data_IF_737553085449
#
_entry.id   IF_737553085449
#
_cell.length_a   1.000
_cell.length_b   1.000
_cell.length_c   1.000
_cell.angle_alpha   90.00
_cell.angle_beta   90.00
_cell.angle_gamma   90.00
#
_symmetry.space_group_name_H-M   'P 1'
#
loop_
_entity.id
_entity.type
_entity.pdbx_description
1 polymer ?
#
# COMPACT_ATOMS: atom_id res chain seq x y z
N UNK A 1 -15.45 -3.54 6.16
CA UNK A 1 -14.25 -3.26 7.33
C UNK A 1 -13.50 -1.94 6.69
N UNK A 2 -13.45 -0.81 7.11
CA UNK A 2 -12.67 0.31 6.61
C UNK A 2 -11.66 1.37 8.04
N UNK A 3 -10.38 1.17 7.60
CA UNK A 3 -9.41 1.69 8.50
C UNK A 3 -8.78 2.70 8.02
N UNK A 4 -7.91 3.63 8.85
CA UNK A 4 -6.94 4.44 8.37
C UNK A 4 -5.50 3.81 8.41
N UNK A 5 -4.51 4.15 7.74
CA UNK A 5 -3.54 4.05 8.04
C UNK A 5 -2.32 4.67 7.44
N UNK A 6 -1.09 4.22 7.76
CA UNK A 6 0.00 5.00 6.42
C UNK A 6 0.39 3.98 5.55
N UNK A 7 1.42 4.35 4.16
CA UNK A 7 1.87 3.05 3.77
C UNK A 7 3.14 3.81 4.04
N UNK A 8 4.06 2.78 4.67
CA UNK A 8 5.61 2.67 4.82
C UNK A 8 6.74 2.54 3.81
N UNK A 9 6.13 1.88 2.41
CA UNK A 9 6.77 1.77 1.53
C UNK A 9 5.70 1.34 0.54
N UNK A 10 6.30 1.63 -0.50
CA UNK A 10 4.94 1.47 -2.34
C UNK A 10 6.56 1.26 -3.20
N UNK A 11 5.76 0.31 -3.76
CA UNK A 11 6.54 -0.07 -5.53
C UNK A 11 5.46 -0.44 -6.34
N UNK A 12 5.99 -0.57 -7.42
CA UNK A 12 5.31 -0.60 -8.58
C UNK A 12 4.34 -1.96 -8.30
N UNK A 13 4.82 -3.21 -8.14
CA UNK A 13 4.31 -4.86 -7.78
C UNK A 13 3.13 -4.45 -6.14
N UNK A 14 3.37 -3.14 -5.52
CA UNK A 14 2.95 -3.66 -4.17
C UNK A 14 3.41 -2.60 -3.22
N UNK A 15 2.92 -2.46 -2.02
CA UNK A 15 3.08 -1.74 -0.58
C UNK A 15 3.23 -1.97 0.37
N UNK A 16 3.98 -1.85 1.38
CA UNK A 16 3.84 -1.91 3.12
C UNK A 16 3.02 -0.69 3.66
N UNK A 17 1.79 -1.41 4.50
CA UNK A 17 0.93 -0.20 4.96
C UNK A 17 1.05 -0.50 6.39
N UNK A 18 1.28 0.19 7.34
CA UNK A 18 0.94 0.06 8.83
C UNK A 18 -0.85 0.66 8.97
N UNK A 19 -1.36 -0.51 9.49
CA UNK A 19 -2.71 -0.28 9.93
C UNK A 19 -3.32 0.10 11.59
N UNK A 20 -4.21 1.35 11.19
CA UNK A 20 -4.41 1.58 13.12
C UNK A 20 -4.90 1.03 13.55
N UNK A 21 -5.87 0.31 13.55
CA UNK A 21 -6.70 -0.72 14.39
C UNK A 21 -6.70 -2.69 13.67
N UNK A 22 -6.70 -2.51 12.72
CA UNK A 22 -6.76 -3.77 11.83
C UNK A 22 -5.78 -4.47 11.70
N UNK A 23 -5.98 -5.92 11.70
CA UNK A 23 -5.01 -7.07 11.45
C UNK A 23 -5.75 -7.78 10.57
N UNK A 24 -5.20 -7.52 9.22
CA UNK A 24 -4.55 -7.85 7.88
C UNK A 24 -4.57 -9.29 8.18
N UNK A 25 -5.37 -10.76 7.72
CA UNK A 25 -5.17 -11.50 7.25
C UNK A 25 -4.39 -12.18 6.09
N UNK A 26 -3.79 -12.77 6.67
CA UNK A 26 -2.44 -13.54 4.43
C UNK A 26 -3.79 -14.22 3.81
N UNK A 27 -3.58 -13.56 2.20
CA UNK A 27 -5.07 -13.83 0.95
C UNK A 27 -6.06 -13.40 1.27
N UNK A 28 -5.79 -11.66 2.40
CA UNK A 28 -7.20 -11.20 1.98
C UNK A 28 -7.44 -10.15 1.05
N UNK A 29 -7.74 -10.15 0.23
CA UNK A 29 -8.52 -8.75 -0.93
C UNK A 29 -8.79 -7.72 0.02
N UNK A 30 -7.76 -6.75 -0.78
CA UNK A 30 -7.79 -5.53 0.24
C UNK A 30 -7.82 -4.50 -0.97
N UNK A 31 -8.91 -3.11 -0.45
CA UNK A 31 -8.60 -2.16 -1.47
C UNK A 31 -7.70 -1.03 -0.59
N UNK A 32 -7.16 -0.40 -1.20
CA UNK A 32 -5.78 0.57 -0.75
C UNK A 32 -6.72 1.79 -1.29
N UNK A 33 -7.03 3.24 -0.92
CA UNK A 33 -7.17 4.42 -1.43
C UNK A 33 -5.96 5.84 -0.71
N UNK A 34 -5.01 5.87 -1.50
CA UNK A 34 -4.16 6.84 -0.93
C UNK A 34 -4.98 7.97 -1.29
N UNK A 35 -4.23 9.15 -0.52
CA UNK A 35 -4.88 10.73 -0.57
C UNK A 35 -4.86 10.89 -2.00
N UNK A 36 -5.28 11.65 -2.41
CA UNK A 36 -4.70 12.11 -4.20
C UNK A 36 -4.56 10.64 -5.48
N UNK A 37 -4.75 9.71 -5.12
CA UNK A 37 -4.46 8.65 -5.85
C UNK A 37 -5.68 8.12 -6.42
N UNK A 38 -5.73 7.03 -7.30
CA UNK A 38 -6.61 5.85 -7.17
C UNK A 38 -6.70 4.89 -6.14
N UNK A 39 -7.71 4.10 -6.65
CA UNK A 39 -7.88 2.87 -5.44
C UNK A 39 -6.76 1.73 -6.00
N UNK A 40 -5.96 1.59 -5.21
CA UNK A 40 -4.99 0.31 -5.62
C UNK A 40 -5.85 -0.92 -4.99
N UNK A 41 -6.23 -1.76 -5.45
CA UNK A 41 -6.50 -3.50 -5.07
C UNK A 41 -5.47 -4.64 -5.19
N UNK A 42 -5.13 -5.31 -4.08
CA UNK A 42 -4.50 -6.30 -3.88
C UNK A 42 -4.72 -7.40 -3.03
N UNK A 43 -3.28 -8.05 -2.47
CA UNK A 43 -4.28 -9.46 -2.00
C UNK A 43 -2.86 -9.11 -0.63
N UNK A 44 -3.02 -9.36 0.55
CA UNK A 44 -2.25 -9.59 1.71
C UNK A 44 -1.03 -10.75 1.79
N UNK A 45 0.22 -10.40 1.43
CA UNK A 45 1.46 -11.55 1.22
C UNK A 45 1.39 -12.21 2.34
N UNK A 46 1.75 -11.47 3.60
CA UNK A 46 2.55 -11.32 4.55
C UNK A 46 2.21 -10.62 5.28
N UNK A 47 1.80 -10.64 7.13
CA UNK A 47 2.09 -9.77 8.08
C UNK A 47 3.04 -9.87 8.95
N UNK A 48 3.79 -8.89 9.70
CA UNK A 48 4.28 -9.04 10.84
C UNK A 48 4.18 -7.74 11.73
N UNK A 49 4.35 -8.41 12.74
CA UNK A 49 3.92 -6.92 13.89
C UNK A 49 2.78 -6.46 13.70
N UNK A 50 2.92 -4.92 13.47
CA UNK A 50 2.00 -3.49 13.16
C UNK A 50 1.95 -3.61 11.61
N UNK A 51 2.47 -4.15 10.67
CA UNK A 51 2.41 -4.17 9.09
C UNK A 51 2.52 -5.36 8.36
N UNK A 52 1.83 -4.63 7.10
CA UNK A 52 0.88 -5.94 5.96
C UNK A 52 1.54 -5.67 5.13
N UNK A 53 2.62 -6.61 4.30
CA UNK A 53 2.69 -6.26 2.69
C UNK A 53 1.66 -6.60 2.00
N UNK A 54 1.01 -5.62 0.49
CA UNK A 54 0.07 -6.33 -0.11
C UNK A 54 0.45 -5.95 -1.43
N UNK A 55 0.78 -7.25 -2.37
CA UNK A 55 0.51 -7.45 -3.42
C UNK A 55 -0.53 -7.01 -4.65
N UNK A 56 -0.62 -5.71 -5.12
CA UNK A 56 -1.32 -5.70 -5.75
C UNK A 56 -1.64 -6.22 -7.18
N UNK A 57 -3.29 -6.67 -7.69
CA UNK A 57 -3.38 -7.13 -8.52
C UNK A 57 -2.80 -6.92 -9.87
N UNK A 58 -2.50 -5.69 -10.38
CA UNK A 58 -2.04 -5.47 -11.36
C UNK A 58 -0.89 -3.92 -10.85
N UNK A 59 0.30 -3.97 -11.51
CA UNK A 59 1.35 -3.36 -11.52
C UNK A 59 0.99 -2.12 -11.63
N UNK A 60 1.40 -1.20 -10.59
CA UNK A 60 1.19 0.35 -11.04
C UNK A 60 1.73 1.12 -11.78
N UNK A 61 1.17 1.94 -12.93
CA UNK A 61 1.78 2.82 -13.83
C UNK A 61 2.84 3.45 -13.35
N UNK A 62 4.08 2.78 -14.02
CA UNK A 62 5.40 3.90 -13.82
C UNK A 62 5.07 5.05 -13.34
N UNK A 63 4.48 6.17 -14.13
CA UNK A 63 4.98 7.67 -14.29
C UNK A 63 4.28 8.08 -12.48
N UNK A 64 3.21 7.00 -12.00
CA UNK A 64 2.74 7.19 -10.63
C UNK A 64 3.65 7.29 -9.85
N UNK A 65 4.79 6.08 -9.82
CA UNK A 65 5.80 5.58 -8.74
C UNK A 65 6.67 6.81 -8.80
N UNK A 66 7.07 7.99 -9.82
CA UNK A 66 7.65 8.59 -10.47
C UNK A 66 7.49 9.90 -9.65
N UNK A 67 5.95 10.23 -9.95
CA UNK A 67 4.73 11.51 -9.23
C UNK A 67 4.83 11.00 -7.47
N UNK A 68 4.77 9.69 -6.83
CA UNK A 68 5.42 9.66 -5.47
C UNK A 68 6.20 9.63 -4.91
N UNK A 69 7.50 9.86 -5.83
CA UNK A 69 8.51 9.54 -4.89
C UNK A 69 8.73 11.35 -5.52
N UNK A 70 8.66 12.24 -6.16
CA UNK A 70 8.41 13.46 -6.23
C UNK A 70 7.71 14.42 -5.26
N UNK A 71 6.76 13.58 -4.85
CA UNK A 71 5.37 13.76 -3.78
C UNK A 71 6.01 13.97 -2.46
N UNK A 72 6.97 12.73 -2.24
CA UNK A 72 6.88 11.67 -0.91
C UNK A 72 8.15 11.07 -0.44
N UNK A 73 9.28 11.45 -1.56
CA UNK A 73 10.58 10.23 -1.72
C UNK A 73 11.08 10.98 -0.04
N UNK A 74 11.95 10.22 0.53
CA UNK A 74 12.64 10.51 1.12
C UNK A 74 13.59 12.36 0.92
N UNK A 75 13.32 12.81 1.35
CA UNK A 75 14.51 14.44 1.12
C UNK A 75 15.67 13.78 1.67
N UNK A 76 16.72 14.14 0.47
CA UNK A 76 17.94 13.41 0.14
C UNK A 76 18.81 13.54 1.24
#
# INVERSE_FOLDING_TARGET
MRDRGVISDISIEGCCIRPRSLFFKVGTRVMIRPEGMEVLTGVVRWNKDDVAGIEFDRPMYGPVVDYLVLRHGPEA
#
